data_IF_458687140801
#
_entry.id   IF_458687140801
#
_cell.length_a   1.000
_cell.length_b   1.000
_cell.length_c   1.000
_cell.angle_alpha   90.00
_cell.angle_beta   90.00
_cell.angle_gamma   90.00
#
_symmetry.space_group_name_H-M   'P 1'
#
loop_
_entity.id
_entity.type
_entity.pdbx_description
1 polymer ?
#
# COMPACT_ATOMS: atom_id res chain seq x y z
N UNK A 1 -10.06 -1.38 -24.40
CA UNK A 1 -9.11 -1.35 -25.23
C UNK A 1 -8.02 -0.09 -24.28
N UNK A 2 -8.54 0.73 -24.77
CA UNK A 2 -7.06 2.19 -24.20
C UNK A 2 -6.61 1.73 -22.55
N UNK A 3 -7.80 1.98 -21.59
CA UNK A 3 -7.25 1.43 -20.72
C UNK A 3 -5.93 0.42 -19.90
N UNK A 4 -6.33 -1.43 -20.81
CA UNK A 4 -5.10 -1.97 -20.85
C UNK A 4 -3.90 -0.95 -21.43
N UNK A 5 -3.96 -0.65 -22.59
CA UNK A 5 -2.83 0.04 -23.23
C UNK A 5 -2.22 0.91 -22.13
N UNK A 6 -2.79 2.17 -21.67
CA UNK A 6 -2.07 2.99 -20.66
C UNK A 6 -1.64 1.98 -19.00
N UNK A 7 -2.32 1.17 -18.97
CA UNK A 7 -1.62 0.10 -17.78
C UNK A 7 -0.54 -0.40 -18.12
N UNK A 8 -0.70 -1.07 -19.16
CA UNK A 8 0.70 -1.84 -19.90
C UNK A 8 1.98 -0.54 -20.02
N UNK A 9 1.94 0.43 -20.65
CA UNK A 9 2.60 1.58 -20.73
C UNK A 9 3.04 2.28 -19.32
N UNK A 10 2.68 2.15 -18.32
CA UNK A 10 3.08 2.61 -16.62
C UNK A 10 3.39 1.41 -16.33
N UNK A 11 2.99 0.45 -16.65
CA UNK A 11 4.01 -1.14 -16.11
C UNK A 11 4.94 -1.45 -16.79
N UNK A 12 5.92 -0.96 -18.32
CA UNK A 12 6.92 -1.06 -19.05
C UNK A 12 8.01 -1.37 -18.11
N UNK A 13 8.07 0.55 -17.77
CA UNK A 13 9.76 0.56 -16.61
C UNK A 13 10.54 -0.11 -15.94
N UNK A 14 9.06 -1.21 -15.38
CA UNK A 14 9.44 -2.38 -14.16
C UNK A 14 10.29 -3.31 -15.25
N UNK A 15 10.30 -3.38 -15.95
CA UNK A 15 10.93 -4.30 -16.63
C UNK A 15 12.47 -4.49 -16.34
N UNK A 16 13.16 -3.60 -15.86
CA UNK A 16 14.16 -3.19 -15.88
C UNK A 16 14.74 -3.77 -14.30
N UNK A 17 13.65 -4.17 -13.58
CA UNK A 17 13.46 -4.73 -12.13
C UNK A 17 13.68 -6.28 -12.13
N UNK A 18 13.62 -6.74 -13.65
CA UNK A 18 13.19 -8.28 -14.07
C UNK A 18 14.79 -8.96 -15.11
N UNK A 19 15.51 -9.88 -14.24
CA UNK A 19 16.44 -10.57 -14.77
C UNK A 19 16.36 -10.93 -16.13
N UNK A 20 15.47 -11.51 -16.47
CA UNK A 20 14.55 -11.65 -17.98
C UNK A 20 13.64 -11.59 -18.44
N UNK A 21 13.43 -11.65 -19.97
CA UNK A 21 11.81 -11.30 -20.42
C UNK A 21 10.68 -12.08 -19.59
N UNK A 22 11.19 -13.46 -19.50
CA UNK A 22 9.91 -14.69 -18.90
C UNK A 22 9.62 -14.00 -18.06
N UNK A 23 10.56 -13.35 -17.20
CA UNK A 23 10.49 -12.87 -15.00
C UNK A 23 9.61 -11.60 -15.58
N UNK A 24 9.86 -11.15 -16.54
CA UNK A 24 8.94 -9.80 -16.71
C UNK A 24 7.00 -10.47 -17.03
N UNK A 25 7.23 -11.11 -18.12
CA UNK A 25 6.22 -11.86 -18.40
C UNK A 25 5.25 -12.38 -17.30
N UNK A 26 5.71 -12.91 -16.65
CA UNK A 26 4.96 -13.55 -15.29
C UNK A 26 4.86 -12.71 -14.09
N UNK A 27 5.53 -11.37 -14.28
CA UNK A 27 5.10 -10.45 -13.45
C UNK A 27 4.50 -9.45 -13.79
N UNK A 28 4.11 -9.22 -14.64
CA UNK A 28 2.46 -8.21 -15.17
C UNK A 28 1.60 -9.60 -15.34
N UNK A 29 1.79 -10.50 -15.26
CA UNK A 29 0.85 -11.84 -15.55
C UNK A 29 0.21 -11.47 -13.87
N UNK A 30 1.16 -11.47 -13.21
CA UNK A 30 0.88 -11.57 -12.05
C UNK A 30 0.19 -9.99 -11.13
N UNK A 31 0.63 -9.06 -11.94
CA UNK A 31 -0.16 -7.55 -11.50
C UNK A 31 -1.63 -7.14 -12.06
N UNK A 32 -1.63 -8.34 -13.47
CA UNK A 32 -2.81 -8.26 -14.22
C UNK A 32 -3.89 -8.83 -13.29
N UNK A 33 -3.34 -10.00 -12.89
CA UNK A 33 -4.56 -11.32 -12.08
C UNK A 33 -4.80 -10.52 -10.83
N UNK A 34 -3.46 -10.08 -10.43
CA UNK A 34 -4.02 -8.96 -8.82
C UNK A 34 -5.32 -8.28 -9.65
N UNK A 35 -4.86 -7.22 -10.79
CA UNK A 35 -6.66 -6.21 -10.74
C UNK A 35 -7.23 -6.75 -11.07
N UNK A 36 -6.98 -7.47 -11.86
CA UNK A 36 -9.00 -8.53 -12.30
C UNK A 36 -9.36 -9.34 -11.24
N UNK A 37 -8.72 -9.74 -10.56
CA UNK A 37 -9.39 -11.24 -9.78
C UNK A 37 -10.59 -10.56 -8.49
N UNK A 38 -11.33 -11.35 -8.67
CA UNK A 38 -12.79 -11.20 -7.27
C UNK A 38 -12.67 -11.41 -5.99
N UNK A 39 -11.79 -12.88 -5.54
CA UNK A 39 -11.31 -13.63 -4.66
C UNK A 39 -9.94 -12.71 -4.38
N UNK A 40 -9.13 -13.18 -3.33
CA UNK A 40 -8.33 -12.60 -2.47
C UNK A 40 -7.28 -13.91 -2.05
N UNK A 41 -7.67 -14.92 -2.35
CA UNK A 41 -7.23 -16.28 -2.42
C UNK A 41 -5.73 -16.55 -2.92
N UNK A 42 -5.03 -15.36 -2.19
CA UNK A 42 -3.43 -15.77 -2.98
C UNK A 42 -2.67 -15.77 -4.34
N UNK A 43 -2.39 -16.84 -4.48
CA UNK A 43 -1.88 -17.42 -6.21
C UNK A 43 -3.11 -18.23 -6.96
N UNK A 44 -3.38 -18.87 -6.47
CA UNK A 44 -4.86 -19.28 -7.33
C UNK A 44 -5.92 -18.74 -7.49
N UNK A 45 -6.24 -17.40 -6.68
CA UNK A 45 -6.65 -16.34 -7.39
C UNK A 45 -6.76 -15.78 -8.64
N UNK A 46 -5.52 -14.99 -9.32
CA UNK A 46 -4.45 -14.96 -10.01
C UNK A 46 -4.30 -16.05 -11.28
N UNK A 47 -4.15 -17.49 -10.84
CA UNK A 47 -4.59 -18.34 -11.85
C UNK A 47 -6.00 -18.49 -12.11
N UNK A 48 -7.15 -17.96 -11.55
CA UNK A 48 -8.08 -18.37 -11.54
C UNK A 48 -9.14 -17.39 -12.76
N UNK A 49 -8.38 -16.06 -12.08
CA UNK A 49 -9.30 -14.95 -12.56
C UNK A 49 -8.25 -14.42 -14.45
N UNK A 50 -7.50 -15.03 -14.49
CA UNK A 50 -6.91 -15.14 -16.00
C UNK A 50 -7.18 -15.64 -16.66
N UNK A 51 -8.16 -17.12 -16.11
CA UNK A 51 -8.57 -18.27 -17.14
C UNK A 51 -6.84 -18.79 -17.12
N UNK A 52 -5.57 -19.00 -16.57
CA UNK A 52 -4.24 -19.85 -17.16
C UNK A 52 -4.72 -21.18 -16.38
N UNK A 53 -4.25 -22.27 -17.58
CA UNK A 53 -3.66 -23.48 -17.57
C UNK A 53 -3.31 -23.83 -15.59
N UNK A 54 -3.70 -25.19 -15.51
CA UNK A 54 -3.11 -25.46 -13.96
C UNK A 54 -2.03 -25.48 -13.39
N UNK A 55 -0.90 -25.43 -14.51
CA UNK A 55 0.88 -25.17 -14.37
C UNK A 55 0.90 -24.12 -14.26
N UNK A 56 0.55 -23.74 -14.81
CA UNK A 56 0.95 -21.71 -14.47
C UNK A 56 0.76 -21.67 -12.96
N UNK A 57 0.08 -22.01 -12.02
CA UNK A 57 0.39 -21.95 -10.64
C UNK A 57 1.49 -22.29 -9.89
N UNK A 58 1.99 -23.64 -10.54
CA UNK A 58 3.90 -23.82 -10.10
C UNK A 58 4.88 -22.61 -10.43
N UNK A 59 4.69 -22.23 -11.83
CA UNK A 59 5.11 -21.02 -12.77
C UNK A 59 5.13 -19.77 -11.90
N UNK A 60 4.06 -19.18 -10.89
CA UNK A 60 3.84 -18.36 -10.64
C UNK A 60 4.48 -18.15 -9.12
N UNK A 61 4.54 -19.42 -8.76
CA UNK A 61 5.13 -20.08 -7.16
C UNK A 61 6.82 -19.66 -7.81
N UNK A 62 7.25 -20.33 -8.63
CA UNK A 62 8.31 -20.75 -8.79
C UNK A 62 9.35 -19.00 -8.99
N UNK A 63 8.17 -18.25 -9.86
CA UNK A 63 8.64 -16.56 -9.89
C UNK A 63 8.90 -15.80 -8.33
N UNK A 64 7.64 -16.14 -7.94
CA UNK A 64 7.76 -15.39 -6.15
C UNK A 64 9.49 -15.83 -5.69
N UNK A 65 9.19 -16.88 -5.80
CA UNK A 65 10.37 -17.89 -4.98
C UNK A 65 12.27 -17.90 -5.55
N UNK A 66 11.58 -17.31 -6.85
CA UNK A 66 13.28 -17.08 -7.60
C UNK A 66 13.58 -15.91 -7.17
N UNK A 67 14.82 -15.55 -7.99
CA UNK A 67 15.68 -14.06 -7.85
C UNK A 67 15.51 -13.81 -9.27
N UNK A 68 14.15 -13.90 -9.89
CA UNK A 68 14.07 -12.93 -11.66
C UNK A 68 13.16 -11.53 -11.30
N UNK A 69 12.89 -11.47 -10.04
CA UNK A 69 12.23 -9.74 -9.43
C UNK A 69 13.67 -9.48 -8.40
N UNK A 70 14.08 -8.56 -8.49
CA UNK A 70 14.85 -7.96 -7.65
C UNK A 70 13.82 -7.11 -6.63
N UNK A 71 14.22 -7.53 -5.84
CA UNK A 71 13.10 -6.38 -4.19
C UNK A 71 14.27 -4.86 -4.10
N UNK A 72 15.25 -4.91 -4.41
CA UNK A 72 16.26 -3.91 -4.37
C UNK A 72 16.03 -2.61 -5.69
N UNK A 73 15.19 -3.20 -6.65
CA UNK A 73 15.38 -1.94 -7.88
C UNK A 73 13.85 -2.06 -7.80
N UNK A 74 13.36 -2.44 -7.90
CA UNK A 74 11.59 -2.60 -7.65
C UNK A 74 11.22 -1.34 -7.13
N UNK A 75 11.56 -1.14 -5.56
CA UNK A 75 10.82 -0.01 -4.94
C UNK A 75 11.61 1.41 -5.84
N UNK A 76 13.09 1.68 -6.09
CA UNK A 76 13.18 2.63 -6.86
C UNK A 76 12.70 3.15 -8.25
N UNK A 77 12.60 1.71 -8.90
CA UNK A 77 12.10 1.75 -10.56
C UNK A 77 10.26 2.40 -10.31
N UNK A 78 9.76 1.93 -9.37
CA UNK A 78 8.40 1.89 -9.52
C UNK A 78 8.43 3.76 -8.75
N UNK A 79 9.27 4.18 -7.50
CA UNK A 79 9.10 5.38 -7.35
C UNK A 79 9.27 6.26 -8.55
N UNK A 80 10.44 6.46 -9.21
CA UNK A 80 10.25 6.63 -10.38
C UNK A 80 9.01 6.85 -11.71
N UNK A 81 8.58 5.55 -11.80
CA UNK A 81 7.24 5.69 -12.36
C UNK A 81 6.42 6.13 -11.88
N UNK A 82 6.29 6.55 -10.83
CA UNK A 82 4.96 7.48 -10.13
C UNK A 82 5.23 8.61 -10.26
N UNK A 83 6.47 9.02 -10.08
CA UNK A 83 7.08 10.59 -10.32
C UNK A 83 6.84 11.25 -11.51
N UNK A 84 6.53 10.23 -12.49
CA UNK A 84 6.90 10.59 -14.07
C UNK A 84 5.54 10.74 -14.68
N UNK A 85 4.35 9.26 -14.12
CA UNK A 85 3.18 8.72 -14.70
C UNK A 85 1.96 9.60 -14.07
N UNK A 86 1.75 10.17 -12.78
CA UNK A 86 1.21 10.95 -12.39
C UNK A 86 0.79 12.25 -12.06
N UNK A 87 -0.16 13.21 -12.68
CA UNK A 87 -0.77 14.56 -13.33
C UNK A 87 -0.49 15.53 -11.95
N UNK A 88 -0.75 15.01 -10.59
CA UNK A 88 0.00 15.61 -9.61
C UNK A 88 0.34 15.53 -8.08
N UNK A 89 1.61 15.77 -8.47
CA UNK A 89 2.63 15.08 -6.91
C UNK A 89 2.91 16.45 -6.46
N UNK A 90 2.22 16.46 -5.24
CA UNK A 90 2.19 17.85 -4.12
C UNK A 90 3.63 17.86 -3.67
N UNK A 91 3.88 18.80 -3.38
CA UNK A 91 5.31 19.82 -2.96
C UNK A 91 4.91 20.85 -1.67
N UNK A 92 5.85 20.42 -0.90
CA UNK A 92 6.18 21.42 0.44
C UNK A 92 7.47 21.92 0.36
N UNK A 93 7.77 22.96 -0.01
CA UNK A 93 9.55 23.81 0.69
C UNK A 93 9.91 22.68 -0.63
N UNK A 94 9.96 22.55 -1.81
CA UNK A 94 10.35 21.91 -2.61
C UNK A 94 10.23 20.36 -2.54
N UNK A 95 9.35 20.08 -0.85
CA UNK A 95 9.66 18.77 -0.89
C UNK A 95 8.54 17.70 -1.58
N UNK A 96 8.52 16.37 -1.92
CA UNK A 96 7.66 15.69 -2.14
C UNK A 96 6.92 15.14 -0.42
N UNK A 97 5.93 14.94 -0.44
CA UNK A 97 5.22 14.83 0.73
C UNK A 97 5.36 12.44 1.09
N UNK A 98 5.37 12.22 2.15
CA UNK A 98 5.50 11.12 2.15
C UNK A 98 5.10 10.65 3.47
N UNK A 99 3.97 9.74 3.40
CA UNK A 99 3.50 9.03 4.51
C UNK A 99 3.65 7.74 4.97
N UNK A 100 4.03 7.57 6.20
CA UNK A 100 4.84 6.39 6.50
C UNK A 100 3.56 6.03 7.68
N UNK A 101 3.37 4.46 7.80
CA UNK A 101 2.81 3.88 8.79
C UNK A 101 3.07 2.64 9.20
N UNK A 102 2.37 2.00 10.28
CA UNK A 102 2.31 0.33 10.27
C UNK A 102 0.95 -0.40 9.97
N UNK A 103 0.73 -1.67 9.40
CA UNK A 103 -0.19 -2.01 9.30
C UNK A 103 0.31 -3.85 10.07
N UNK A 104 -1.03 -4.16 10.61
CA UNK A 104 -0.84 -5.27 11.11
C UNK A 104 -1.88 -6.48 10.47
N UNK A 105 -1.07 -7.23 9.78
CA UNK A 105 -2.15 -8.40 8.78
C UNK A 105 -2.28 -9.42 9.46
N UNK A 106 -3.51 -10.21 9.91
CA UNK A 106 -3.80 -11.40 11.02
C UNK A 106 -3.06 -12.74 9.83
N UNK A 107 -2.88 -13.85 10.32
CA UNK A 107 -2.33 -14.81 9.70
C UNK A 107 -2.87 -15.98 10.81
N UNK A 108 -3.12 -17.16 10.50
CA UNK A 108 -3.68 -17.62 11.27
C UNK A 108 -2.19 -19.24 10.89
N UNK A 109 -1.85 -19.23 10.32
CA UNK A 109 -0.71 -20.24 9.81
C UNK A 109 0.57 -20.30 11.06
N UNK A 110 0.27 -22.25 11.32
CA UNK A 110 1.43 -22.26 12.61
C UNK A 110 2.74 -22.34 12.11
N UNK A 111 2.58 -22.99 10.50
CA UNK A 111 4.40 -23.25 10.06
C UNK A 111 4.66 -21.70 8.84
N UNK A 112 4.02 -20.65 9.54
CA UNK A 112 4.74 -19.13 8.86
C UNK A 112 6.02 -18.72 9.55
N UNK A 113 6.71 -18.02 8.40
CA UNK A 113 8.29 -17.53 9.37
C UNK A 113 7.65 -15.81 9.54
N UNK A 114 8.20 -15.41 10.45
CA UNK A 114 7.78 -13.84 11.18
C UNK A 114 6.27 -13.76 11.82
N UNK A 115 5.59 -15.10 11.34
CA UNK A 115 4.43 -14.57 12.10
C UNK A 115 4.86 -14.72 13.66
N UNK A 116 3.72 -13.45 14.52
CA UNK A 116 3.99 -13.37 16.04
C UNK A 116 2.61 -13.02 16.70
N UNK A 117 2.55 -13.04 18.05
CA UNK A 117 1.37 -12.24 18.53
C UNK A 117 1.66 -10.78 18.74
N UNK A 118 0.65 -10.17 17.80
CA UNK A 118 1.12 -8.49 17.63
C UNK A 118 -0.30 -7.75 18.91
N UNK A 119 -0.09 -6.84 19.47
CA UNK A 119 -1.00 -5.84 20.77
C UNK A 119 -1.97 -4.95 19.44
N UNK A 120 -2.90 -4.72 19.40
CA UNK A 120 -3.30 -3.88 18.56
C UNK A 120 -3.59 -2.89 19.19
N UNK A 121 -3.50 -1.85 18.89
CA UNK A 121 -3.76 -0.33 19.49
C UNK A 121 -4.79 0.30 19.48
N UNK A 122 -5.74 -0.70 19.01
CA UNK A 122 -7.00 -0.05 18.49
C UNK A 122 -7.71 0.58 19.66
N UNK A 123 -8.18 1.71 19.39
CA UNK A 123 -9.03 2.00 20.50
C UNK A 123 -10.97 1.37 20.46
N UNK A 124 -11.24 0.70 19.44
CA UNK A 124 -12.20 -0.26 19.58
C UNK A 124 -12.25 -1.30 20.27
N UNK A 125 -13.25 -1.35 21.16
CA UNK A 125 -13.37 -2.60 22.24
C UNK A 125 -14.25 -4.01 21.01
N UNK A 126 -14.40 -3.31 19.87
CA UNK A 126 -14.90 -4.65 19.03
C UNK A 126 -13.41 -5.29 18.30
N UNK A 127 -12.53 -5.13 18.69
CA UNK A 127 -11.27 -5.87 18.18
C UNK A 127 -10.64 -6.46 19.13
N UNK A 128 -10.12 -7.93 18.81
CA UNK A 128 -9.41 -7.88 19.94
C UNK A 128 -7.77 -7.54 20.14
N UNK A 129 -7.78 -7.78 21.34
CA UNK A 129 -6.29 -6.67 21.80
C UNK A 129 -5.54 -7.55 21.01
N UNK A 130 -5.20 -8.56 20.88
CA UNK A 130 -3.78 -9.09 20.07
C UNK A 130 -4.46 -10.14 19.27
N UNK A 131 -3.45 -10.13 18.15
CA UNK A 131 -3.48 -11.18 16.94
C UNK A 131 -2.24 -11.83 16.26
N UNK A 132 -2.73 -12.52 16.19
CA UNK A 132 -1.32 -13.45 15.35
C UNK A 132 -1.24 -13.19 13.75
N UNK A 133 0.08 -12.86 13.70
CA UNK A 133 -0.03 -11.77 12.30
C UNK A 133 1.65 -11.27 12.20
N UNK A 134 1.60 -10.82 10.50
CA UNK A 134 2.53 -9.84 10.52
C UNK A 134 2.55 -8.56 10.76
N UNK A 135 3.73 -7.84 11.17
CA UNK A 135 3.52 -6.53 11.22
C UNK A 135 4.75 -5.58 10.11
N UNK A 136 3.77 -4.96 8.98
CA UNK A 136 4.56 -4.31 8.32
C UNK A 136 4.89 -2.54 8.21
N UNK A 137 5.82 -2.20 7.99
CA UNK A 137 5.59 -0.52 8.03
C UNK A 137 5.64 -0.42 6.43
N UNK A 138 4.78 0.49 5.86
CA UNK A 138 4.87 1.10 4.36
C UNK A 138 5.13 2.92 4.29
N UNK A 139 5.61 2.97 3.24
CA UNK A 139 5.85 4.20 3.00
C UNK A 139 4.66 4.55 1.51
N UNK A 140 4.43 5.57 1.42
CA UNK A 140 3.46 6.26 0.04
C UNK A 140 4.12 7.67 -0.04
N UNK A 141 3.92 7.84 -1.24
CA UNK A 141 4.10 9.31 -2.05
C UNK A 141 2.71 9.43 -2.27
N UNK A 142 1.98 11.32 -1.72
CA UNK A 142 1.13 11.58 -1.79
C UNK A 142 1.20 12.07 -3.05
N UNK A 143 -0.22 12.17 -3.72
CA UNK A 143 -0.68 12.10 -5.22
C UNK A 143 -1.90 12.54 -5.73
N UNK A 144 -2.15 13.54 -5.66
CA UNK A 144 -3.45 14.47 -6.39
C UNK A 144 -3.95 14.08 -8.13
N UNK A 145 -5.42 13.99 -7.94
CA UNK A 145 -6.56 14.10 -8.89
C UNK A 145 -7.56 14.84 -8.50
N UNK A 146 -8.28 15.42 -9.20
CA UNK A 146 -9.29 16.28 -9.00
C UNK A 146 -9.84 16.72 -7.77
N UNK A 147 -11.04 16.38 -7.10
CA UNK A 147 -10.88 16.96 -5.68
C UNK A 147 -10.23 15.30 -4.76
N UNK A 148 -9.23 14.68 -5.40
CA UNK A 148 -9.22 13.27 -4.49
C UNK A 148 -7.39 13.29 -4.60
N UNK A 149 -7.25 12.61 -2.92
CA UNK A 149 -5.39 12.50 -2.92
C UNK A 149 -5.35 11.37 -2.23
N UNK A 150 -4.15 10.58 -3.25
CA UNK A 150 -4.22 9.43 -2.56
C UNK A 150 -2.56 8.91 -2.28
N UNK A 151 -2.15 8.21 -1.32
CA UNK A 151 -1.06 7.13 -0.95
C UNK A 151 -0.86 6.29 -1.97
N UNK A 152 0.54 6.53 -2.96
CA UNK A 152 0.66 5.35 -3.63
C UNK A 152 1.99 4.59 -2.81
N UNK A 153 1.48 3.60 -2.23
CA UNK A 153 2.94 2.52 -1.42
C UNK A 153 3.91 2.52 -2.45
N UNK A 154 5.13 3.00 -1.97
CA UNK A 154 6.19 2.41 -2.70
C UNK A 154 7.29 1.37 -2.12
N UNK A 155 6.82 1.41 -0.95
CA UNK A 155 8.00 0.41 -0.17
C UNK A 155 7.04 -0.17 0.76
N UNK A 156 6.66 -1.48 1.20
CA UNK A 156 6.18 -2.29 2.85
C UNK A 156 7.72 -3.37 2.69
N UNK A 157 7.73 -3.52 4.08
CA UNK A 157 8.44 -4.63 4.60
C UNK A 157 8.07 -5.10 6.16
N UNK A 158 8.21 -5.99 6.56
CA UNK A 158 8.35 -5.87 7.91
C UNK A 158 9.12 -5.49 8.63
N UNK A 159 8.62 -4.91 10.03
CA UNK A 159 9.20 -4.15 10.77
C UNK A 159 10.37 -4.49 11.83
N UNK A 160 11.40 -3.91 11.56
CA UNK A 160 12.75 -4.52 12.47
C UNK A 160 12.66 -3.88 13.72
N UNK A 161 12.80 -4.17 15.00
CA UNK A 161 12.81 -3.79 16.35
C UNK A 161 14.36 -3.30 15.98
N UNK A 162 14.31 -1.85 16.38
CA UNK A 162 15.29 -0.60 16.24
C UNK A 162 16.00 -0.65 17.80
N UNK A 163 17.13 -0.56 18.25
CA UNK A 163 17.17 -0.87 19.62
C UNK A 163 17.23 0.77 20.74
N UNK A 164 17.32 0.35 22.07
CA UNK A 164 16.75 1.46 22.90
C UNK A 164 18.11 2.62 22.96
N UNK A 165 18.12 4.04 23.06
CA UNK A 165 18.52 4.86 23.10
C UNK A 165 19.22 5.56 24.06
N UNK A 166 20.58 6.13 24.70
CA UNK A 166 20.99 6.60 25.97
C UNK A 166 20.24 7.73 26.66
N UNK A 167 20.09 7.06 27.62
CA UNK A 167 19.80 8.76 28.85
C UNK A 167 20.14 9.89 28.21
N UNK A 168 19.53 10.56 28.04
CA UNK A 168 20.17 12.57 28.24
C UNK A 168 19.51 13.36 29.51
N UNK A 169 20.18 13.83 29.87
CA UNK A 169 19.89 14.99 31.15
C UNK A 169 18.99 16.28 30.66
N UNK A 170 17.80 16.92 30.72
CA UNK A 170 16.92 18.13 30.33
C UNK A 170 16.49 18.89 31.81
N UNK A 171 16.38 20.48 31.06
CA UNK A 171 15.87 20.82 32.19
C UNK A 171 14.27 21.07 32.65
N UNK A 172 13.46 21.78 33.10
CA UNK A 172 11.78 21.64 33.34
C UNK A 172 10.89 21.17 32.34
N UNK A 173 10.67 20.35 32.91
CA UNK A 173 9.79 19.13 32.00
C UNK A 173 8.34 19.98 31.35
N UNK A 174 7.68 20.03 30.65
CA UNK A 174 6.00 20.39 29.99
C UNK A 174 5.73 19.47 29.96
N UNK A 175 4.44 19.45 29.94
CA UNK A 175 3.84 17.95 30.10
C UNK A 175 2.86 18.93 28.96
N UNK A 176 2.86 17.87 27.67
CA UNK A 176 2.01 18.94 26.50
C UNK A 176 0.54 19.20 26.63
N UNK A 177 -0.31 17.86 27.64
CA UNK A 177 -1.41 18.51 27.45
C UNK A 177 -2.11 19.61 28.37
N UNK A 178 -0.86 20.54 29.30
CA UNK A 178 -1.24 21.95 30.09
C UNK A 178 -1.74 22.58 28.69
N UNK A 179 -0.72 22.56 27.80
CA UNK A 179 -0.97 23.75 26.42
C UNK A 179 -2.46 23.82 26.07
N UNK A 180 -3.42 23.00 27.06
CA UNK A 180 -4.93 23.41 26.40
C UNK A 180 -5.33 24.01 27.79
N UNK A 181 -4.78 23.75 28.85
CA UNK A 181 -5.37 25.01 29.89
C UNK A 181 -5.74 26.39 29.81
N UNK A 182 -4.63 27.36 28.98
CA UNK A 182 -5.20 28.64 28.40
C UNK A 182 -6.03 28.21 27.66
N UNK A 183 -7.00 28.39 26.82
CA UNK A 183 -7.55 29.02 25.67
C UNK A 183 -7.92 30.20 25.20
N UNK A 184 -7.46 31.31 25.79
CA UNK A 184 -7.41 32.57 25.24
C UNK A 184 -5.87 32.66 24.49
N UNK A 185 -4.57 31.66 25.16
CA UNK A 185 -3.38 31.52 24.34
C UNK A 185 -3.28 30.78 23.01
N UNK A 186 -4.76 30.35 22.76
CA UNK A 186 -4.49 30.00 21.31
C UNK A 186 -5.31 30.51 20.14
N UNK A 187 -5.16 30.43 18.81
CA UNK A 187 -5.03 31.20 17.95
C UNK A 187 -5.87 30.17 17.18
N UNK A 188 -6.98 31.25 16.64
CA UNK A 188 -8.49 30.65 15.95
C UNK A 188 -8.24 30.96 14.42
N UNK A 189 -8.38 29.54 13.49
CA UNK A 189 -8.20 29.93 11.81
C UNK A 189 -9.64 29.05 11.46
N UNK A 190 -9.35 29.46 10.09
CA UNK A 190 -10.33 28.23 9.68
C UNK A 190 -9.78 26.81 9.48
N UNK A 191 -10.34 25.71 9.36
CA UNK A 191 -9.44 24.19 9.16
C UNK A 191 -8.70 24.32 8.07
N UNK A 192 -7.71 24.06 7.84
CA UNK A 192 -6.83 23.41 6.52
C UNK A 192 -6.89 22.23 6.57
N UNK A 193 -8.08 21.69 7.41
CA UNK A 193 -7.75 19.83 7.31
C UNK A 193 -8.38 19.69 5.32
N UNK A 194 -8.34 18.22 5.13
CA UNK A 194 -8.67 18.29 3.55
C UNK A 194 -9.90 17.33 4.01
N UNK A 195 -10.85 17.75 2.90
CA UNK A 195 -12.75 16.92 3.01
C UNK A 195 -13.70 18.06 4.21
N UNK A 196 -12.39 19.10 4.39
CA UNK A 196 -13.57 20.01 5.72
C UNK A 196 -13.95 21.38 5.26
N UNK A 197 -15.37 21.57 4.78
CA UNK A 197 -15.34 22.83 4.41
C UNK A 197 -16.07 24.07 5.80
N UNK A 198 -15.68 25.02 5.87
CA UNK A 198 -16.35 26.21 6.86
C UNK A 198 -16.23 25.85 8.42
N UNK A 199 -15.55 24.54 8.62
CA UNK A 199 -14.69 24.44 9.95
C UNK A 199 -13.48 25.48 10.70
N UNK A 200 -13.85 26.25 12.17
CA UNK A 200 -13.04 26.95 12.63
C UNK A 200 -11.97 25.68 13.46
N UNK A 201 -10.84 26.06 13.67
CA UNK A 201 -10.10 25.32 14.48
C UNK A 201 -9.06 26.05 15.47
N UNK A 202 -8.66 25.76 16.47
CA UNK A 202 -8.06 26.82 17.71
C UNK A 202 -7.00 25.99 17.82
N UNK A 203 -5.63 26.82 17.94
CA UNK A 203 -4.30 26.13 17.19
C UNK A 203 -3.61 27.02 18.68
N UNK A 204 -2.55 26.35 19.30
CA UNK A 204 -1.22 26.82 19.60
C UNK A 204 -0.13 26.45 19.08
N UNK A 205 1.40 27.36 19.28
CA UNK A 205 2.50 26.75 18.44
C UNK A 205 3.48 26.94 19.41
N UNK A 206 4.43 25.80 19.82
CA UNK A 206 5.20 25.83 20.95
C UNK A 206 7.16 25.03 19.82
N UNK A 207 8.04 25.88 20.12
CA UNK A 207 9.74 25.11 19.17
C UNK A 207 9.58 24.96 21.31
N UNK A 208 9.89 23.45 21.38
CA UNK A 208 10.73 22.83 22.52
C UNK A 208 11.59 21.68 22.22
N UNK A 209 12.36 21.83 23.10
CA UNK A 209 13.70 20.44 22.73
C UNK A 209 13.14 18.73 23.30
N UNK A 210 12.48 18.08 22.51
CA UNK A 210 12.40 16.69 22.43
C UNK A 210 12.80 15.87 23.09
N UNK A 211 12.96 15.59 24.04
CA UNK A 211 13.93 14.49 25.29
C UNK A 211 14.34 13.21 24.11
N UNK A 212 13.51 12.74 23.28
CA UNK A 212 13.82 11.49 22.14
C UNK A 212 14.89 11.82 21.20
N UNK A 213 15.02 13.33 20.65
CA UNK A 213 15.51 13.53 19.54
C UNK A 213 16.74 14.71 20.16
N UNK A 214 16.55 15.43 21.44
CA UNK A 214 17.82 16.09 21.87
C UNK A 214 17.73 17.21 21.12
N UNK A 215 17.14 17.56 20.29
CA UNK A 215 17.07 19.23 19.37
C UNK A 215 15.28 19.52 19.52
N UNK A 216 15.29 21.31 19.11
CA UNK A 216 13.97 21.91 19.03
C UNK A 216 13.34 20.96 18.04
N UNK A 217 11.76 20.95 18.16
CA UNK A 217 10.37 20.62 17.52
C UNK A 217 9.21 21.35 17.75
N UNK A 218 8.67 21.07 17.03
CA UNK A 218 7.45 22.36 16.77
C UNK A 218 6.17 21.50 17.29
N UNK A 219 5.87 21.68 18.28
CA UNK A 219 4.70 21.37 19.19
C UNK A 219 3.26 22.24 18.84
N UNK A 220 2.10 21.24 17.74
CA UNK A 220 1.07 22.22 17.65
C UNK A 220 0.08 21.52 18.90
N UNK A 221 -0.43 21.90 19.01
CA UNK A 221 -1.90 21.85 20.54
C UNK A 221 -2.84 22.00 19.36
N UNK A 222 -3.54 21.59 18.75
CA UNK A 222 -4.99 21.54 18.52
C UNK A 222 -5.92 20.89 18.85
N UNK A 223 -7.03 22.15 18.82
CA UNK A 223 -8.28 22.17 19.08
C UNK A 223 -9.63 21.79 18.27
N UNK A 224 -10.31 21.33 17.65
CA UNK A 224 -11.15 20.50 16.69
C UNK A 224 -12.38 20.97 17.54
N UNK A 225 -13.66 21.37 16.80
CA UNK A 225 -14.90 21.42 17.24
C UNK A 225 -15.39 19.42 17.30
N UNK A 226 -15.29 18.52 16.46
CA UNK A 226 -16.00 17.97 16.66
C UNK A 226 -14.53 16.67 16.50
N UNK A 227 -13.65 17.10 16.82
CA UNK A 227 -12.21 15.77 16.87
C UNK A 227 -11.63 16.03 18.29
N UNK A 228 -11.73 16.97 19.00
CA UNK A 228 -11.45 17.24 20.38
C UNK A 228 -10.20 18.01 19.94
N UNK A 229 -9.46 17.41 20.80
CA UNK A 229 -7.58 17.53 21.24
C UNK A 229 -7.00 16.91 20.81
N UNK A 230 -5.93 17.36 19.70
CA UNK A 230 -4.77 16.85 19.56
C UNK A 230 -3.48 17.41 19.47
N UNK A 231 -2.38 16.93 19.83
CA UNK A 231 -1.34 16.65 19.81
C UNK A 231 -0.04 17.00 18.50
N UNK A 232 0.14 17.54 17.70
CA UNK A 232 0.88 17.28 16.15
C UNK A 232 2.91 17.88 16.63
N UNK A 233 3.43 17.54 15.83
CA UNK A 233 4.70 17.38 16.06
C UNK A 233 5.31 17.80 15.06
N UNK A 234 6.13 18.73 14.43
CA UNK A 234 7.32 18.82 13.24
C UNK A 234 8.49 19.00 13.72
N UNK A 235 9.65 17.96 13.27
CA UNK A 235 10.60 18.38 13.40
C UNK A 235 11.29 19.44 12.28
N UNK A 236 10.31 19.82 11.12
CA UNK A 236 10.75 20.95 10.47
C UNK A 236 10.20 22.17 10.91
N UNK A 237 11.09 23.20 11.37
CA UNK A 237 10.37 24.47 12.15
C UNK A 237 10.66 25.74 10.88
N UNK A 238 10.48 24.89 9.61
CA UNK A 238 10.48 26.24 8.55
C UNK A 238 8.84 26.16 8.09
N UNK A 239 8.22 25.15 8.43
CA UNK A 239 7.00 24.55 7.94
C UNK A 239 6.08 25.71 9.09
N UNK A 240 4.75 26.81 8.49
CA UNK A 240 4.53 27.33 9.00
C UNK A 240 2.93 26.51 9.51
N UNK A 241 2.49 26.41 10.82
CA UNK A 241 1.83 26.11 11.88
C UNK A 241 0.49 25.54 11.50
N UNK A 242 -0.35 26.17 10.20
CA UNK A 242 -1.66 25.82 9.50
C UNK A 242 -1.06 24.76 8.32
N UNK A 243 0.25 24.54 8.34
CA UNK A 243 0.69 23.82 7.13
C UNK A 243 1.17 22.62 7.81
N UNK A 244 1.31 22.66 9.28
CA UNK A 244 1.42 21.03 9.55
C UNK A 244 0.36 20.42 9.84
N UNK A 245 -0.47 21.48 10.33
CA UNK A 245 -2.11 21.10 10.64
C UNK A 245 -2.76 20.54 9.35
N UNK A 246 -2.43 20.84 7.98
CA UNK A 246 -3.37 20.28 6.81
C UNK A 246 -2.08 19.01 6.43
N UNK A 247 -0.77 18.86 6.57
CA UNK A 247 0.11 17.62 6.32
C UNK A 247 -0.30 16.75 7.37
N UNK A 248 -0.88 17.04 8.27
CA UNK A 248 -1.04 16.08 9.19
C UNK A 248 -2.29 15.16 9.10
N UNK A 249 -3.74 16.11 8.53
CA UNK A 249 -4.69 15.69 8.08
C UNK A 249 -4.80 15.04 6.35
N UNK A 250 -3.54 14.99 5.72
CA UNK A 250 -3.29 13.86 4.78
C UNK A 250 -2.63 12.77 4.97
N UNK A 251 -1.75 12.20 6.28
CA UNK A 251 -1.80 11.20 6.79
C UNK A 251 -2.96 10.22 6.77
N UNK A 252 -3.90 10.22 7.34
CA UNK A 252 -5.03 9.17 7.25
C UNK A 252 -4.60 8.07 5.62
N UNK A 253 -4.31 9.15 4.69
CA UNK A 253 -4.45 8.63 3.20
C UNK A 253 -3.82 7.15 3.11
N UNK A 254 -2.42 7.23 3.83
CA UNK A 254 -1.91 5.99 4.03
C UNK A 254 -3.05 4.79 4.82
N UNK A 255 -4.01 5.06 5.66
CA UNK A 255 -4.77 3.96 6.08
C UNK A 255 -5.82 3.81 5.04
N UNK A 256 -6.07 4.38 4.00
CA UNK A 256 -6.97 4.05 3.41
C UNK A 256 -6.59 3.22 1.87
N UNK A 257 -5.14 3.66 1.55
CA UNK A 257 -3.95 3.23 0.70
C UNK A 257 -4.26 1.56 1.43
N UNK A 258 -4.03 1.48 2.91
CA UNK A 258 -3.80 0.02 3.27
C UNK A 258 -5.24 -0.67 3.33
N UNK A 259 -6.49 0.12 3.47
CA UNK A 259 -7.78 -0.67 3.32
C UNK A 259 -8.10 -0.91 2.21
N UNK A 260 -7.94 -0.48 0.95
CA UNK A 260 -7.72 -0.42 -0.19
C UNK A 260 -6.70 -1.91 -0.60
N UNK A 261 -5.28 -2.12 -0.73
CA UNK A 261 -4.51 -2.99 -0.70
C UNK A 261 -4.65 -4.03 0.25
N UNK A 262 -5.50 -4.13 1.32
CA UNK A 262 -6.14 -5.38 1.82
C UNK A 262 -7.41 -5.75 1.39
N UNK A 263 -8.62 -5.03 1.03
CA UNK A 263 -10.18 -5.54 1.05
C UNK A 263 -10.16 -5.49 -0.53
N UNK A 264 -9.50 -4.83 -1.81
CA UNK A 264 -9.29 -4.91 -3.18
C UNK A 264 -8.31 -5.32 -3.98
N UNK A 265 -7.15 -5.42 -3.20
CA UNK A 265 -6.24 -6.17 -4.01
C UNK A 265 -5.69 -6.97 -3.61
N UNK A 266 -5.81 -7.37 -2.04
CA UNK A 266 -5.61 -8.74 -1.58
C UNK A 266 -3.57 -8.88 -1.77
N UNK A 267 -3.13 -7.69 -1.24
CA UNK A 267 -1.62 -7.59 -1.62
C UNK A 267 -1.00 -8.03 -0.64
N UNK A 268 -1.24 -8.48 0.75
CA UNK A 268 -1.22 -9.60 1.94
C UNK A 268 -1.42 -10.94 2.08
N UNK A 269 -1.99 -10.79 0.79
CA UNK A 269 -3.13 -12.42 1.36
C UNK A 269 -2.46 -13.80 0.58
N UNK A 270 -1.46 -14.00 0.82
CA UNK A 270 -0.19 -14.61 0.61
C UNK A 270 -0.07 -15.43 1.62
N UNK A 271 -0.84 -16.54 1.66
CA UNK A 271 -0.08 -17.51 2.87
C UNK A 271 0.67 -18.94 2.20
N UNK A 272 2.29 -19.17 2.16
CA UNK A 272 3.14 -19.66 2.56
C UNK A 272 3.58 -20.39 3.46
N UNK A 273 3.77 -21.69 3.29
CA UNK A 273 4.38 -22.58 4.15
C UNK A 273 5.28 -22.36 3.76
N UNK A 274 6.02 -23.15 5.27
CA UNK A 274 7.45 -23.53 5.45
C UNK A 274 7.59 -25.34 6.33
N UNK A 275 7.14 -26.09 5.39
CA UNK A 275 7.63 -27.28 6.01
C UNK A 275 8.25 -28.12 7.24
N UNK A 276 9.74 -27.79 7.18
CA UNK A 276 10.61 -27.80 8.06
C UNK A 276 10.50 -26.85 9.15
N UNK A 277 9.62 -26.38 9.54
CA UNK A 277 9.53 -24.94 10.37
C UNK A 277 8.56 -26.25 11.52
N UNK A 278 9.23 -26.20 12.90
CA UNK A 278 7.83 -26.49 14.10
C UNK A 278 6.96 -25.09 14.16
N UNK A 279 5.51 -25.72 14.18
CA UNK A 279 4.78 -24.95 14.65
C UNK A 279 4.66 -24.01 15.77
N UNK A 280 4.38 -23.18 15.37
CA UNK A 280 4.93 -21.84 16.34
C UNK A 280 3.37 -21.90 17.46
N UNK A 281 3.70 -21.33 18.97
CA UNK A 281 2.36 -21.32 19.65
C UNK A 281 1.24 -20.09 19.40
N UNK A 282 0.26 -20.34 19.54
CA UNK A 282 -0.37 -18.98 19.81
C UNK A 282 -0.08 -18.22 20.88
N UNK A 283 -0.01 -16.70 19.94
CA UNK A 283 0.54 -15.88 20.99
C UNK A 283 1.65 -15.97 21.43
N UNK A 284 2.76 -16.45 20.81
CA UNK A 284 4.11 -16.91 20.87
C UNK A 284 4.87 -15.09 20.43
N UNK A 285 5.69 -14.90 21.23
CA UNK A 285 6.26 -13.55 20.59
C UNK A 285 7.81 -13.74 19.32
N UNK A 286 8.92 -13.12 19.16
CA UNK A 286 9.41 -13.34 18.07
C UNK A 286 10.34 -15.05 17.97
N UNK A 287 10.26 -15.09 16.45
CA UNK A 287 10.85 -16.51 15.93
C UNK A 287 12.72 -16.06 16.03
N UNK A 288 13.09 -16.53 17.22
CA UNK A 288 14.64 -16.23 16.97
C UNK A 288 15.53 -17.57 16.59
N UNK A 289 15.97 -16.79 15.18
CA UNK A 289 16.05 -18.13 14.00
C UNK A 289 17.86 -18.07 14.06
N UNK A 290 18.99 -16.59 14.83
CA UNK A 290 19.58 -16.84 15.05
C UNK A 290 20.78 -18.35 15.41
N UNK A 291 19.98 -19.08 16.41
CA UNK A 291 21.07 -20.20 16.62
C UNK A 291 20.48 -21.52 15.72
N UNK A 292 19.72 -21.28 14.47
CA UNK A 292 19.22 -22.25 13.60
C UNK A 292 20.49 -22.62 12.75
N UNK A 293 20.40 -24.02 12.00
CA UNK A 293 21.49 -23.92 11.01
C UNK A 293 21.10 -23.21 9.83
N UNK A 294 22.72 -22.74 9.08
CA UNK A 294 22.18 -21.60 7.89
C UNK A 294 21.36 -21.89 7.00
N UNK A 295 21.25 -23.61 6.78
CA UNK A 295 20.48 -24.09 5.52
C UNK A 295 18.57 -23.66 6.10
N UNK A 296 18.73 -23.60 7.50
CA UNK A 296 17.21 -23.13 7.96
C UNK A 296 16.68 -22.09 7.59
N UNK A 297 17.92 -20.92 7.66
CA UNK A 297 17.94 -19.52 7.79
C UNK A 297 17.42 -18.99 6.18
N UNK A 298 18.46 -19.56 4.96
CA UNK A 298 18.43 -19.27 4.04
C UNK A 298 17.13 -19.92 3.57
N UNK A 299 16.49 -20.81 4.09
CA UNK A 299 14.72 -21.40 3.42
C UNK A 299 13.82 -20.42 4.13
N UNK A 300 13.98 -19.76 5.39
CA UNK A 300 13.49 -18.51 6.01
C UNK A 300 13.23 -17.72 5.12
N UNK A 301 14.50 -17.08 4.89
CA UNK A 301 14.63 -15.98 4.04
C UNK A 301 14.22 -15.66 2.76
N UNK A 302 14.32 -16.92 1.69
CA UNK A 302 13.94 -17.10 0.46
C UNK A 302 12.01 -17.09 0.92
N UNK A 303 11.90 -17.79 1.61
CA UNK A 303 10.35 -18.02 2.03
C UNK A 303 9.52 -16.18 2.38
N UNK A 304 10.71 -15.51 3.29
CA UNK A 304 9.50 -13.86 3.43
C UNK A 304 10.43 -13.38 1.89
N UNK A 305 11.14 -13.12 0.94
CA UNK A 305 11.51 -12.78 0.18
C UNK A 305 10.54 -13.02 -1.16
N UNK A 306 10.05 -14.11 -1.21
CA UNK A 306 8.69 -14.69 -2.02
C UNK A 306 7.66 -13.23 -1.50
N UNK A 307 7.01 -13.59 -0.05
CA UNK A 307 6.28 -12.77 0.40
C UNK A 307 6.39 -11.46 0.35
N UNK A 308 7.54 -10.62 0.58
CA UNK A 308 7.66 -9.58 0.04
C UNK A 308 7.54 -9.13 -1.73
N UNK A 309 7.77 -9.87 -2.42
CA UNK A 309 7.30 -10.02 -3.72
C UNK A 309 6.16 -10.06 -4.18
N UNK A 310 5.52 -10.82 -3.27
CA UNK A 310 3.93 -10.90 -3.71
C UNK A 310 3.03 -9.51 -2.93
N UNK A 311 3.79 -8.63 -2.26
CA UNK A 311 3.33 -7.81 -1.29
C UNK A 311 3.85 -6.05 -2.40
N UNK A 312 4.77 -6.22 -2.54
CA UNK A 312 5.30 -5.78 -3.47
C UNK A 312 4.73 -5.42 -5.05
N UNK A 313 4.29 -6.53 -5.54
CA UNK A 313 3.31 -6.91 -6.76
C UNK A 313 1.84 -6.20 -6.44
N UNK A 314 1.39 -6.33 -5.53
CA UNK A 314 0.20 -5.87 -4.98
C UNK A 314 -0.44 -4.75 -4.62
N UNK A 315 0.45 -3.57 -4.08
CA UNK A 315 1.04 -2.71 -3.98
C UNK A 315 1.03 -1.76 -5.31
N UNK A 316 2.14 -2.24 -6.09
CA UNK A 316 2.14 -1.94 -7.24
C UNK A 316 1.06 -1.87 -7.94
N UNK A 317 0.32 -3.26 -8.23
CA UNK A 317 -1.31 -3.01 -8.75
C UNK A 317 -1.93 -2.11 -8.18
N UNK A 318 -2.05 -1.63 -7.04
CA UNK A 318 -2.78 -0.98 -6.41
C UNK A 318 -2.65 0.73 -7.05
N UNK A 319 -1.25 0.72 -7.34
CA UNK A 319 -0.58 1.81 -7.65
C UNK A 319 -0.88 1.97 -8.90
N UNK A 320 -1.11 1.04 -9.99
CA UNK A 320 -1.87 1.50 -11.54
C UNK A 320 -2.98 1.60 -11.49
N UNK A 321 -3.69 0.84 -10.33
CA UNK A 321 -5.06 1.44 -10.57
C UNK A 321 -5.47 2.93 -10.12
N UNK A 322 -4.37 3.33 -9.48
CA UNK A 322 -4.64 4.47 -8.75
C UNK A 322 -4.20 5.74 -9.71
N UNK A 323 -3.39 5.40 -10.41
CA UNK A 323 -2.98 5.87 -11.77
C UNK A 323 -3.71 5.86 -12.69
N UNK A 324 -4.43 4.93 -13.14
CA UNK A 324 -5.72 5.31 -14.64
C UNK A 324 -6.64 5.95 -13.60
N UNK A 325 -7.09 5.88 -12.40
CA UNK A 325 -8.43 6.69 -11.52
C UNK A 325 -7.67 8.27 -11.49
N UNK A 326 -6.75 8.16 -11.49
CA UNK A 326 -6.24 9.80 -11.50
C UNK A 326 -5.93 10.53 -12.90
N UNK A 327 -5.45 10.06 -13.69
CA UNK A 327 -4.76 10.16 -14.75
C UNK A 327 -6.44 9.76 -16.73
N UNK A 328 -7.10 8.78 -15.97
CA UNK A 328 -8.14 8.52 -17.09
C UNK A 328 -9.51 8.43 -16.28
N UNK A 329 -9.75 9.44 -15.48
CA UNK A 329 -11.30 8.82 -14.70
C UNK A 329 -12.15 8.76 -15.52
N UNK A 330 -12.65 9.46 -16.61
CA UNK A 330 -13.74 9.38 -17.81
C UNK A 330 -13.72 8.57 -18.58
N UNK A 331 -12.36 7.80 -18.79
CA UNK A 331 -12.38 6.62 -19.42
C UNK A 331 -12.73 5.19 -18.67
N UNK A 332 -12.89 5.64 -17.29
CA UNK A 332 -12.89 4.51 -15.98
C UNK A 332 -13.93 5.05 -15.99
N UNK A 333 -14.80 5.41 -15.65
CA UNK A 333 -15.94 5.50 -15.35
C UNK A 333 -17.19 5.44 -16.80
N UNK A 334 -16.14 5.56 -18.08
CA UNK A 334 -17.58 4.60 -19.13
C UNK A 334 -16.91 3.40 -19.20
N UNK A 335 -15.99 2.80 -18.41
CA UNK A 335 -15.95 1.31 -18.69
C UNK A 335 -16.12 0.76 -17.65
N UNK A 336 -16.92 1.26 -16.65
CA UNK A 336 -17.35 0.82 -15.31
C UNK A 336 -18.78 0.34 -15.82
N UNK A 337 -19.50 1.03 -16.41
CA UNK A 337 -20.67 0.55 -16.95
C UNK A 337 -21.93 -0.12 -15.70
N UNK A 338 -21.46 0.35 -14.44
CA UNK A 338 -22.65 0.28 -13.71
C UNK A 338 -23.57 1.20 -12.80
N UNK A 339 -25.12 0.52 -12.61
CA UNK A 339 -25.54 1.82 -12.76
C UNK A 339 -25.89 1.76 -10.48
N UNK A 340 -25.05 0.77 -10.21
CA UNK A 340 -25.27 0.31 -8.87
C UNK A 340 -24.56 1.51 -8.01
N UNK A 341 -23.73 2.44 -8.35
CA UNK A 341 -23.10 3.49 -7.81
C UNK A 341 -23.47 4.90 -8.24
N UNK A 342 -23.60 5.65 -7.72
CA UNK A 342 -23.68 6.92 -7.67
C UNK A 342 -22.57 7.66 -8.71
N UNK A 343 -22.61 7.79 -9.58
CA UNK A 343 -21.20 8.57 -10.18
C UNK A 343 -20.76 10.15 -9.86
N UNK A 344 -19.62 10.02 -9.17
CA UNK A 344 -19.47 11.78 -8.91
C UNK A 344 -18.44 12.26 -9.79
N UNK A 345 -18.50 12.50 -11.02
CA UNK A 345 -17.45 12.82 -12.05
C UNK A 345 -16.25 14.07 -11.39
N UNK A 346 -16.77 14.71 -10.33
CA UNK A 346 -16.05 15.75 -9.82
C UNK A 346 -14.98 15.17 -8.90
N UNK A 347 -14.61 13.89 -8.38
CA UNK A 347 -13.75 12.81 -7.54
C UNK A 347 -13.46 11.80 -8.61
N UNK A 348 -12.20 11.62 -8.29
CA UNK A 348 -11.42 10.58 -8.93
C UNK A 348 -12.33 9.24 -8.48
N UNK A 349 -12.43 8.08 -9.31
CA UNK A 349 -13.41 6.53 -9.22
C UNK A 349 -12.39 5.94 -8.33
N UNK A 350 -12.64 5.22 -7.31
CA UNK A 350 -12.10 4.36 -6.62
C UNK A 350 -11.08 3.14 -7.08
N UNK A 351 -10.22 2.66 -6.68
CA UNK A 351 -9.50 1.24 -7.10
C UNK A 351 -10.45 0.39 -7.49
N UNK A 352 -11.42 0.18 -6.30
CA UNK A 352 -12.54 -0.90 -6.93
C UNK A 352 -13.35 -0.47 -8.00
N UNK A 353 -13.76 0.62 -8.01
CA UNK A 353 -14.19 1.15 -9.36
C UNK A 353 -13.55 0.75 -10.87
N UNK A 354 -12.33 0.79 -10.62
CA UNK A 354 -11.27 1.14 -11.71
C UNK A 354 -10.81 -0.46 -12.09
N UNK A 355 -10.33 -1.21 -11.15
CA UNK A 355 -10.81 -2.84 -11.14
C UNK A 355 -11.66 -3.89 -11.68
N UNK A 356 -12.98 -3.17 -11.51
CA UNK A 356 -13.92 -3.61 -12.52
C UNK A 356 -14.26 -2.91 -13.78
N UNK A 357 -13.87 -2.05 -14.17
CA UNK A 357 -13.92 -1.30 -15.87
C UNK A 357 -12.50 -2.31 -16.28
N UNK A 358 -11.69 -2.33 -15.27
CA UNK A 358 -10.32 -3.09 -16.42
C UNK A 358 -10.84 -4.72 -16.29
N UNK A 359 -11.57 -5.04 -15.40
CA UNK A 359 -11.95 -6.50 -15.61
C UNK A 359 -12.89 -6.88 -16.68
N UNK A 360 -13.82 -5.72 -16.88
CA UNK A 360 -15.00 -5.74 -17.75
C UNK A 360 -13.98 -5.83 -19.23
N UNK A 361 -13.08 -4.80 -19.47
CA UNK A 361 -13.04 -4.32 -20.63
C UNK A 361 -11.29 -5.60 -20.97
N UNK A 362 -11.13 -6.81 -20.26
CA UNK A 362 -9.91 -7.43 -20.37
C UNK A 362 -10.15 -8.67 -21.22
N UNK A 363 -11.16 -9.11 -21.59
CA UNK A 363 -11.67 -10.09 -22.80
C UNK A 363 -11.35 -9.39 -24.34
N UNK A 364 -11.84 -8.22 -24.23
CA UNK A 364 -12.01 -7.32 -25.42
C UNK A 364 -10.21 -7.00 -25.80
N UNK A 365 -9.90 -6.17 -24.72
CA UNK A 365 -8.17 -6.19 -24.77
C UNK A 365 -7.21 -7.41 -25.34
N UNK A 366 -7.70 -8.71 -25.37
CA UNK A 366 -7.30 -9.87 -25.35
C UNK A 366 -7.36 -10.26 -26.91
N UNK A 367 -9.35 -10.49 -27.14
CA UNK A 367 -9.16 -10.56 -28.59
C UNK A 367 -8.80 -9.40 -29.50
N UNK A 368 -8.11 -8.33 -29.60
CA UNK A 368 -8.38 -7.09 -30.23
C UNK A 368 -7.10 -7.31 -30.85
N UNK A 369 -6.73 -7.73 -32.37
CA UNK A 369 -6.11 -7.56 -33.12
C UNK A 369 -4.98 -6.33 -33.55
N UNK A 370 -5.51 -5.89 -33.54
CA UNK A 370 -4.93 -4.16 -33.42
C UNK A 370 -4.06 -3.62 -32.61
N UNK A 371 -3.47 -4.35 -31.64
CA UNK A 371 -2.30 -4.51 -30.90
C UNK A 371 -1.99 -5.86 -30.10
N UNK A 372 -0.61 -5.71 -31.00
CA UNK A 372 0.22 -6.65 -30.63
C UNK A 372 1.10 -7.10 -29.98
N UNK A 373 0.76 -7.61 -28.66
CA UNK A 373 1.77 -7.29 -27.54
C UNK A 373 2.57 -8.33 -27.06
N UNK A 374 4.13 -9.08 -26.84
CA UNK A 374 4.53 -9.81 -26.53
C UNK A 374 3.41 -10.40 -25.17
N UNK A 375 2.90 -9.45 -24.50
CA UNK A 375 2.42 -9.81 -23.62
C UNK A 375 1.14 -10.49 -23.43
N UNK A 376 0.15 -10.04 -24.91
CA UNK A 376 -1.44 -10.75 -25.04
C UNK A 376 -0.67 -12.13 -25.34
N UNK A 377 -0.26 -12.35 -26.26
CA UNK A 377 0.87 -13.46 -27.19
C UNK A 377 0.83 -15.01 -25.83
N UNK A 378 1.78 -14.53 -24.98
CA UNK A 378 2.22 -14.76 -23.58
C UNK A 378 1.06 -15.27 -22.80
N UNK A 379 -0.08 -14.51 -22.58
CA UNK A 379 -0.94 -14.59 -21.81
C UNK A 379 -2.44 -15.74 -22.33
N UNK A 380 -2.58 -15.69 -23.98
CA UNK A 380 -3.46 -16.28 -25.06
C UNK A 380 -2.61 -17.69 -25.29
N UNK A 381 -1.63 -17.72 -24.74
CA UNK A 381 -1.41 -19.45 -25.08
C UNK A 381 -1.12 -20.15 -23.60
N UNK A 382 -1.34 -19.27 -22.86
CA UNK A 382 -1.39 -20.42 -20.97
C UNK A 382 -3.41 -20.07 -21.07
N UNK A 383 -3.98 -19.47 -21.59
CA UNK A 383 -5.37 -19.50 -21.30
C UNK A 383 -5.60 -21.19 -21.15
N UNK A 384 -6.71 -21.56 -20.53
CA UNK A 384 -7.36 -22.95 -20.41
C UNK A 384 -8.85 -22.61 -20.73
N UNK A 385 -8.81 -22.85 -22.35
CA UNK A 385 -10.37 -23.05 -22.90
C UNK A 385 -11.40 -23.94 -22.33
N UNK A 386 -10.56 -24.91 -21.67
CA UNK A 386 -11.54 -25.90 -21.07
C UNK A 386 -12.16 -25.92 -20.37
N UNK A 387 -11.88 -24.31 -19.39
CA UNK A 387 -11.90 -23.99 -17.87
C UNK A 387 -13.25 -23.39 -18.01
N UNK A 388 -14.58 -24.10 -17.15
CA UNK A 388 -15.36 -23.17 -17.27
C UNK A 388 -15.65 -22.32 -15.95
N UNK A 389 -14.55 -22.28 -15.32
CA UNK A 389 -14.15 -20.70 -14.23
C UNK A 389 -13.77 -20.22 -14.31
N UNK A 390 -13.55 -18.49 -14.66
CA UNK A 390 -12.83 -17.68 -15.02
C UNK A 390 -12.99 -16.75 -16.20
N UNK A 391 -12.29 -15.77 -17.38
CA UNK A 391 -12.58 -15.38 -18.29
C UNK A 391 -12.85 -16.14 -19.49
N UNK A 392 -14.35 -16.31 -19.79
CA UNK A 392 -14.87 -16.26 -20.80
C UNK A 392 -14.15 -15.57 -22.21
N UNK A 393 -14.11 -15.76 -22.46
CA UNK A 393 -13.46 -15.10 -24.14
C UNK A 393 -14.25 -15.37 -24.99
N UNK A 394 -15.78 -13.78 -24.99
CA UNK A 394 -16.87 -14.18 -25.92
C UNK A 394 -16.26 -14.72 -27.40
N UNK A 395 -16.59 -15.51 -28.03
CA UNK A 395 -16.12 -15.99 -29.15
C UNK A 395 -16.61 -14.86 -30.10
#
# INVERSE_FOLDING_TARGET
MKLWAYWLDAALPLRSACSRMRSFLWFITCLAGMTVRIDLLGVTSIVRAMGLKPFCYDRILDFFHGTGLSLDKLPRIWTRTVLKIFPDVPRVNGRLLLVGDGIKIPKEGKKMPAVKGLHQESESNSKPAFIMGHSFQAVGILVGALKSVFAVAYYSATEKNTGRGRKRVYGKKIKLRELFKDPEAMLTAPSPIYGESGGQIRYLSLDLIWRSAGRPVRFMAVFHPTRGKCILMSTDLTLAPLEIIRLYGLRFKIEVSFKQAVRTMGAYAYHFWMKAMKPIKRYSGDQHIYKKPEKYRKAVQRKMDAYHRFVQTGLIAQGLLQYLSASFPQLVFSSFGSWFRTIRTDFAPSELVTAIALRQTFPEFLSDSSQDSIFKKFIIERIDLNRSEGLRLVA
#
